data_IF_883044139056
#
_entry.id   IF_883044139056
#
_cell.length_a   1.000
_cell.length_b   1.000
_cell.length_c   1.000
_cell.angle_alpha   90.00
_cell.angle_beta   90.00
_cell.angle_gamma   90.00
#
_symmetry.space_group_name_H-M   'P 1'
#
loop_
_entity.id
_entity.type
_entity.pdbx_description
1 polymer ?
#
# COMPACT_ATOMS: atom_id res chain seq x y z
N UNK A 1 -1.96 25.18 -12.96
CA UNK A 1 -1.44 24.15 -12.39
C UNK A 1 -2.30 23.64 -11.75
N UNK A 2 -1.84 22.37 -10.41
CA UNK A 2 -2.65 22.27 -9.30
C UNK A 2 -2.56 23.63 -7.95
N UNK A 3 -3.30 24.10 -7.35
CA UNK A 3 -2.97 24.56 -6.02
C UNK A 3 -2.04 24.39 -5.27
N UNK A 4 -1.21 25.00 -4.54
CA UNK A 4 -0.47 25.02 -3.69
C UNK A 4 -0.11 25.02 -2.34
N UNK A 5 -1.66 24.67 -2.02
CA UNK A 5 -2.63 24.84 -0.57
C UNK A 5 -3.64 23.66 -0.38
N UNK A 6 -3.30 23.24 0.84
CA UNK A 6 -3.78 21.95 1.15
C UNK A 6 -5.55 21.92 0.99
N UNK A 7 -6.49 23.24 1.60
CA UNK A 7 -7.70 22.99 1.00
C UNK A 7 -8.31 23.33 0.04
N UNK A 8 -7.96 23.53 -1.05
CA UNK A 8 -8.12 24.03 -2.62
C UNK A 8 -7.80 22.39 -2.90
N UNK A 9 -6.67 21.93 -2.35
CA UNK A 9 -6.54 20.13 -3.11
C UNK A 9 -7.29 19.40 -2.52
N UNK A 10 -7.30 19.34 -1.37
CA UNK A 10 -8.62 19.05 -0.99
C UNK A 10 -9.48 19.00 -1.64
N UNK A 11 -11.08 20.20 -1.41
CA UNK A 11 -11.46 20.56 -1.97
C UNK A 11 -11.72 19.97 -3.50
N UNK A 12 -10.79 19.67 -4.42
CA UNK A 12 -10.46 19.30 -5.72
C UNK A 12 -10.70 17.65 -6.03
N UNK A 13 -10.37 16.76 -4.67
CA UNK A 13 -10.42 15.90 -4.35
C UNK A 13 -12.02 15.46 -3.80
N UNK A 14 -12.69 16.09 -2.95
CA UNK A 14 -13.85 16.06 -3.10
C UNK A 14 -14.89 16.25 -4.56
N UNK A 15 -14.67 17.56 -5.11
CA UNK A 15 -15.44 17.70 -6.45
C UNK A 15 -15.09 16.31 -7.40
N UNK A 16 -13.70 15.86 -7.27
CA UNK A 16 -13.30 14.48 -8.13
C UNK A 16 -14.10 13.18 -7.77
N UNK A 17 -14.14 13.10 -6.34
CA UNK A 17 -15.22 11.50 -5.98
C UNK A 17 -16.18 11.91 -6.24
N UNK A 18 -17.16 13.35 -6.43
CA UNK A 18 -18.63 13.11 -6.66
C UNK A 18 -18.59 13.07 -8.41
N UNK A 19 -17.58 13.58 -9.07
CA UNK A 19 -17.77 13.57 -10.40
C UNK A 19 -17.83 11.52 -10.58
N UNK A 20 -16.46 11.05 -10.09
CA UNK A 20 -16.61 9.24 -10.24
C UNK A 20 -17.34 8.85 -9.67
N UNK A 21 -17.99 8.98 -8.84
CA UNK A 21 -19.64 8.62 -8.29
C UNK A 21 -21.04 8.44 -9.40
N UNK A 22 -20.53 9.83 -9.91
CA UNK A 22 -21.64 9.92 -10.93
C UNK A 22 -21.37 9.15 -12.27
N UNK A 23 -20.05 9.30 -13.00
CA UNK A 23 -19.88 8.32 -13.46
C UNK A 23 -19.59 6.88 -13.47
N UNK A 24 -19.92 6.44 -12.03
CA UNK A 24 -20.41 4.95 -11.76
C UNK A 24 -21.77 4.88 -11.60
N UNK A 25 -22.81 5.59 -11.25
CA UNK A 25 -24.01 5.40 -11.21
C UNK A 25 -24.31 5.23 -12.74
N UNK A 26 -24.01 5.61 -13.91
CA UNK A 26 -24.16 5.45 -15.20
C UNK A 26 -23.60 4.35 -15.91
N UNK A 27 -22.55 3.26 -15.40
CA UNK A 27 -21.54 2.36 -15.64
C UNK A 27 -22.86 1.26 -16.00
N UNK A 28 -23.76 1.24 -15.11
CA UNK A 28 -25.16 0.30 -15.45
C UNK A 28 -26.33 0.36 -16.81
N UNK A 29 -25.77 1.42 -17.23
CA UNK A 29 -26.40 1.72 -18.82
C UNK A 29 -25.56 1.51 -19.45
N UNK A 30 -24.23 1.46 -19.54
CA UNK A 30 -23.17 1.22 -20.33
C UNK A 30 -23.06 -0.28 -20.67
N UNK A 31 -23.26 -0.96 -19.24
CA UNK A 31 -23.16 -2.26 -18.97
C UNK A 31 -24.49 -2.97 -19.89
N UNK A 32 -25.46 -2.25 -20.04
CA UNK A 32 -26.70 -3.27 -20.36
C UNK A 32 -26.71 -3.14 -21.82
N UNK A 33 -25.90 -1.90 -23.02
CA UNK A 33 -25.44 -1.40 -23.69
C UNK A 33 -24.83 -2.38 -24.51
N UNK A 34 -23.54 -2.39 -23.75
CA UNK A 34 -22.43 -3.45 -23.90
C UNK A 34 -22.86 -4.93 -24.41
N UNK A 35 -23.53 -5.19 -23.46
CA UNK A 35 -23.73 -6.67 -22.85
C UNK A 35 -24.95 -6.84 -23.71
N UNK A 36 -25.74 -6.26 -24.53
CA UNK A 36 -26.84 -6.37 -25.58
C UNK A 36 -26.45 -6.88 -26.76
N UNK A 37 -25.07 -6.40 -27.23
CA UNK A 37 -23.71 -6.61 -28.41
C UNK A 37 -23.16 -6.93 -28.28
N UNK A 38 -22.33 -7.83 -27.06
CA UNK A 38 -21.08 -8.74 -27.04
C UNK A 38 -21.57 -9.79 -27.55
N UNK A 39 -20.28 -10.43 -28.08
CA UNK A 39 -20.39 -11.72 -29.16
C UNK A 39 -19.81 -13.01 -27.48
N UNK A 40 -20.66 -13.90 -27.18
CA UNK A 40 -20.54 -14.67 -26.61
C UNK A 40 -19.34 -15.07 -27.00
N UNK A 41 -18.58 -15.65 -26.31
CA UNK A 41 -17.63 -16.77 -26.75
C UNK A 41 -18.04 -18.06 -26.96
N UNK A 42 -18.63 -18.73 -27.87
CA UNK A 42 -19.01 -19.83 -27.31
C UNK A 42 -18.10 -20.71 -26.75
N UNK A 43 -18.17 -21.15 -25.32
CA UNK A 43 -16.99 -22.65 -24.64
C UNK A 43 -17.47 -23.54 -25.53
N UNK A 44 -16.31 -24.23 -26.34
CA UNK A 44 -16.83 -25.17 -27.27
C UNK A 44 -16.36 -26.70 -26.31
N UNK A 45 -17.64 -26.81 -26.01
CA UNK A 45 -18.10 -28.30 -25.57
C UNK A 45 -18.34 -29.26 -25.64
N UNK A 46 -17.44 -29.47 -26.66
CA UNK A 46 -17.08 -30.51 -27.58
C UNK A 46 -16.50 -32.22 -26.46
N UNK A 47 -17.26 -32.16 -25.79
CA UNK A 47 -17.23 -33.73 -25.09
C UNK A 47 -18.04 -34.58 -25.53
N UNK A 48 -17.85 -35.32 -26.24
CA UNK A 48 -18.24 -36.50 -27.22
C UNK A 48 -18.86 -37.59 -26.51
N UNK A 49 -20.23 -37.65 -26.09
CA UNK A 49 -21.16 -38.60 -25.54
C UNK A 49 -21.13 -39.70 -26.85
N UNK A 50 -20.79 -41.18 -26.65
CA UNK A 50 -21.48 -42.38 -27.32
C UNK A 50 -21.99 -42.72 -25.79
N UNK A 51 -23.45 -43.55 -27.00
CA UNK A 51 -24.79 -43.80 -25.39
C UNK A 51 -24.60 -45.85 -24.92
N UNK A 52 -24.83 -45.37 -23.69
CA UNK A 52 -25.40 -46.55 -23.33
C UNK A 52 -26.30 -46.65 -22.06
N UNK A 53 -27.00 -47.25 -22.00
CA UNK A 53 -28.33 -47.14 -21.83
C UNK A 53 -28.85 -47.89 -20.07
N UNK A 54 -29.42 -47.80 -19.22
CA UNK A 54 -30.57 -48.80 -18.41
C UNK A 54 -29.87 -48.67 -16.66
N UNK A 55 -30.75 -48.52 -15.94
CA UNK A 55 -30.55 -48.61 -14.52
C UNK A 55 -31.10 -49.82 -13.99
N UNK A 56 -31.52 -50.02 -12.62
CA UNK A 56 -31.45 -49.32 -11.33
C UNK A 56 -31.24 -50.32 -10.30
N UNK A 57 -30.85 -49.32 -9.37
CA UNK A 57 -31.45 -49.21 -7.54
C UNK A 57 -30.84 -50.47 -6.95
N UNK A 58 -30.33 -50.21 -5.51
CA UNK A 58 -30.07 -50.23 -4.29
C UNK A 58 -28.74 -50.57 -3.57
N UNK A 59 -28.82 -50.55 -2.26
CA UNK A 59 -27.85 -50.61 -1.30
C UNK A 59 -27.00 -49.81 -0.88
N UNK A 60 -26.46 -49.19 -0.11
CA UNK A 60 -26.46 -49.64 1.64
C UNK A 60 -25.36 -50.04 2.62
N UNK A 61 -24.87 -49.20 3.61
CA UNK A 61 -24.25 -49.74 4.92
C UNK A 61 -22.63 -49.37 4.74
N UNK A 62 -21.46 -48.61 5.56
CA UNK A 62 -21.09 -49.24 5.97
C UNK A 62 -19.77 -49.98 5.69
N UNK A 63 -18.79 -50.06 6.61
CA UNK A 63 -17.90 -49.71 7.39
C UNK A 63 -16.29 -49.30 7.62
N UNK A 64 -16.01 -49.27 9.22
CA UNK A 64 -14.45 -48.78 9.62
C UNK A 64 -13.24 -49.32 9.06
N UNK A 65 -11.99 -47.86 9.24
CA UNK A 65 -10.89 -48.85 9.82
C UNK A 65 -9.74 -49.59 9.20
N UNK A 66 -8.99 -49.74 8.96
CA UNK A 66 -7.71 -48.49 9.82
C UNK A 66 -6.33 -47.86 8.67
N UNK A 67 -5.65 -47.83 8.85
CA UNK A 67 -4.32 -48.35 10.34
C UNK A 67 -3.28 -47.14 9.70
N UNK A 68 -2.13 -46.60 10.82
CA UNK A 68 -1.23 -45.96 11.05
C UNK A 68 0.07 -47.38 11.02
N UNK A 69 1.36 -46.48 11.56
CA UNK A 69 2.03 -44.98 11.29
C UNK A 69 3.14 -45.36 10.12
N UNK A 70 4.22 -44.26 9.89
CA UNK A 70 4.26 -43.10 10.22
C UNK A 70 5.24 -42.38 9.06
N UNK A 71 6.22 -41.66 9.56
CA UNK A 71 7.09 -41.02 8.75
C UNK A 71 7.73 -39.56 8.96
N UNK A 72 8.23 -38.83 10.01
CA UNK A 72 8.90 -37.70 10.56
C UNK A 72 8.07 -36.53 8.95
N UNK A 73 7.59 -35.49 9.84
CA UNK A 73 7.39 -34.39 9.34
C UNK A 73 8.54 -32.90 9.05
N UNK A 74 7.92 -32.30 8.21
CA UNK A 74 7.98 -30.34 8.31
C UNK A 74 6.83 -29.12 8.20
N UNK A 75 7.13 -28.10 8.98
CA UNK A 75 6.12 -27.56 9.13
C UNK A 75 5.83 -26.63 8.09
N UNK A 76 5.12 -27.44 7.39
CA UNK A 76 4.11 -26.45 6.23
C UNK A 76 2.66 -25.60 6.70
N UNK A 77 3.77 -24.69 7.23
CA UNK A 77 2.76 -23.42 8.03
C UNK A 77 1.49 -22.21 6.56
N UNK A 78 0.39 -22.76 6.89
CA UNK A 78 -0.73 -22.40 6.25
C UNK A 78 -0.28 -20.87 5.02
N UNK A 79 -0.25 -20.96 4.00
CA UNK A 79 -0.24 -19.84 2.94
C UNK A 79 -1.47 -19.51 2.91
N UNK A 80 -2.15 -18.57 3.25
CA UNK A 80 -3.28 -18.04 2.52
C UNK A 80 -3.48 -17.84 1.38
N UNK A 81 -4.95 -18.16 1.42
CA UNK A 81 -5.48 -18.18 0.07
C UNK A 81 -6.15 -16.91 -0.38
N UNK A 82 -5.18 -16.01 -1.16
CA UNK A 82 -5.31 -14.81 -2.01
C UNK A 82 -5.35 -15.22 -2.91
N UNK A 83 -6.91 -14.62 -3.32
CA UNK A 83 -7.87 -14.93 -5.08
C UNK A 83 -6.44 -14.51 -6.05
N UNK A 84 -6.46 -14.74 -7.07
CA UNK A 84 -5.57 -13.89 -7.74
C UNK A 84 -6.64 -13.32 -8.59
N UNK A 85 -6.27 -11.63 -8.45
CA UNK A 85 -7.02 -10.77 -8.35
C UNK A 85 -7.31 -9.54 -8.12
N UNK A 86 -6.53 -9.34 -6.64
CA UNK A 86 -6.09 -8.30 -5.87
C UNK A 86 -5.19 -6.98 -6.88
N UNK A 87 -4.62 -7.52 -8.11
CA UNK A 87 -3.56 -6.14 -8.05
C UNK A 87 -3.50 -5.59 -9.22
N UNK A 88 -5.13 -5.15 -9.40
CA UNK A 88 -4.99 -3.45 -9.76
C UNK A 88 -5.65 -2.78 -8.97
N UNK A 89 -5.02 -2.00 -7.90
CA UNK A 89 -5.24 -0.95 -7.20
C UNK A 89 -3.73 -0.43 -6.89
N UNK A 90 -3.89 1.01 -7.58
CA UNK A 90 -2.62 2.01 -7.32
C UNK A 90 -2.85 2.54 -5.91
N UNK A 91 -1.57 2.10 -5.00
CA UNK A 91 -1.69 2.40 -3.92
C UNK A 91 -2.60 2.25 -2.89
N UNK A 92 -3.10 0.94 -1.96
CA UNK A 92 -3.64 0.69 -1.14
C UNK A 92 -4.24 2.37 -0.20
N UNK A 93 -3.93 3.34 -0.35
CA UNK A 93 -4.54 4.13 0.70
C UNK A 93 -5.38 5.09 -0.30
N UNK A 94 -5.85 5.04 -1.72
CA UNK A 94 -6.59 5.72 -2.40
C UNK A 94 -7.75 4.82 -2.47
N UNK A 95 -8.85 5.58 -2.53
CA UNK A 95 -10.22 4.67 -2.71
C UNK A 95 -10.76 4.35 -4.33
N UNK A 96 -10.97 3.16 -4.24
CA UNK A 96 -11.13 2.63 -5.47
C UNK A 96 -12.59 2.70 -6.16
N UNK A 97 -12.86 3.63 -6.33
CA UNK A 97 -14.36 3.89 -7.30
C UNK A 97 -14.37 3.57 -9.01
N UNK A 98 -15.31 2.91 -8.99
CA UNK A 98 -15.26 2.49 -10.76
C UNK A 98 -15.51 1.09 -10.74
N UNK A 99 -15.34 0.17 -12.50
CA UNK A 99 -15.52 -1.12 -12.99
C UNK A 99 -13.74 -1.37 -12.65
N UNK A 100 -14.18 -2.55 -12.74
CA UNK A 100 -12.84 -3.24 -13.17
C UNK A 100 -12.68 -3.90 -14.63
N UNK A 101 -11.78 -3.34 -15.65
CA UNK A 101 -11.70 -3.40 -16.39
C UNK A 101 -10.40 -4.38 -16.55
N UNK A 102 -10.68 -5.47 -18.36
CA UNK A 102 -9.14 -6.44 -18.27
C UNK A 102 -8.17 -5.92 -18.33
N UNK A 103 -7.04 -6.61 -17.73
CA UNK A 103 -6.00 -6.14 -17.47
C UNK A 103 -5.43 -6.15 -19.04
N UNK A 104 -4.21 -5.17 -19.50
CA UNK A 104 -3.83 -5.37 -20.49
C UNK A 104 -2.96 -6.41 -20.88
N UNK A 105 -3.19 -6.92 -22.13
CA UNK A 105 -2.81 -8.33 -22.74
C UNK A 105 -3.83 -9.36 -22.26
N UNK A 106 -5.17 -9.26 -22.23
CA UNK A 106 -5.90 -10.26 -21.64
C UNK A 106 -7.00 -9.81 -22.84
N UNK A 107 -8.05 -11.05 -23.03
CA UNK A 107 -9.13 -11.26 -24.43
C UNK A 107 -9.84 -9.73 -24.03
N UNK A 108 -9.79 -8.95 -25.04
CA UNK A 108 -10.85 -7.64 -24.69
C UNK A 108 -12.36 -8.32 -24.93
N UNK A 109 -13.59 -7.54 -24.78
CA UNK A 109 -15.02 -7.45 -24.91
C UNK A 109 -14.77 -7.20 -26.48
N UNK A 110 -15.18 -8.43 -27.77
CA UNK A 110 -15.66 -8.34 -28.80
C UNK A 110 -17.15 -8.28 -28.88
N UNK A 111 -17.44 -6.41 -29.49
CA UNK A 111 -18.39 -6.00 -29.95
C UNK A 111 -19.21 -6.20 -31.22
N UNK A 112 -20.45 -6.93 -31.41
CA UNK A 112 -21.18 -6.88 -32.89
C UNK A 112 -21.64 -5.61 -33.33
N UNK A 113 -21.18 -4.58 -32.94
CA UNK A 113 -21.31 -3.68 -33.35
C UNK A 113 -20.15 -2.44 -33.20
N UNK A 114 -19.74 -2.16 -34.11
CA UNK A 114 -18.62 -0.73 -33.92
C UNK A 114 -18.96 0.58 -33.20
N UNK A 115 -20.19 0.56 -33.38
CA UNK A 115 -20.85 1.57 -32.17
C UNK A 115 -20.33 1.44 -31.01
N UNK A 116 -20.78 0.44 -30.77
CA UNK A 116 -20.71 -0.29 -29.12
C UNK A 116 -19.73 -0.38 -28.77
N UNK A 117 -18.65 -1.08 -29.24
CA UNK A 117 -17.14 -0.76 -29.30
C UNK A 117 -16.35 0.33 -28.75
N UNK A 118 -16.67 1.42 -29.92
CA UNK A 118 -16.37 2.66 -29.96
C UNK A 118 -17.04 3.45 -28.67
N UNK A 119 -18.22 3.08 -27.86
CA UNK A 119 -18.97 3.57 -26.52
C UNK A 119 -17.94 3.08 -25.62
N UNK A 120 -17.81 1.64 -25.16
CA UNK A 120 -17.05 1.02 -24.57
C UNK A 120 -15.59 1.37 -24.12
N UNK A 121 -14.89 1.92 -25.26
CA UNK A 121 -13.56 2.38 -25.97
C UNK A 121 -13.35 3.44 -25.23
N UNK A 122 -14.27 4.82 -25.61
CA UNK A 122 -14.31 6.01 -24.80
C UNK A 122 -15.01 5.99 -23.45
N UNK A 123 -15.74 5.34 -22.89
CA UNK A 123 -16.12 4.64 -21.58
C UNK A 123 -14.96 4.63 -21.08
N UNK A 124 -14.07 3.76 -21.56
CA UNK A 124 -12.57 2.95 -20.73
C UNK A 124 -11.94 3.74 -20.52
N UNK A 125 -11.78 4.91 -21.39
CA UNK A 125 -10.64 5.91 -21.74
C UNK A 125 -11.01 7.39 -20.40
N UNK A 126 -12.70 7.22 -19.98
CA UNK A 126 -12.81 8.21 -19.37
C UNK A 126 -12.28 7.89 -17.85
N UNK A 127 -12.58 6.31 -17.59
CA UNK A 127 -12.20 6.06 -16.20
C UNK A 127 -10.97 5.90 -15.92
N UNK A 128 -10.02 5.41 -16.99
CA UNK A 128 -8.14 5.98 -17.08
C UNK A 128 -8.00 7.37 -16.62
N UNK A 129 -8.76 8.04 -17.21
CA UNK A 129 -8.30 9.78 -17.24
C UNK A 129 -8.95 9.88 -15.59
N UNK A 130 -10.07 9.60 -15.18
CA UNK A 130 -10.44 9.96 -13.60
C UNK A 130 -9.52 9.17 -12.64
N UNK A 131 -9.10 7.54 -13.00
CA UNK A 131 -8.39 7.43 -11.78
C UNK A 131 -6.44 8.16 -11.88
N UNK A 132 -6.20 7.98 -13.27
CA UNK A 132 -5.04 9.08 -13.39
C UNK A 132 -5.69 10.65 -12.95
N UNK A 133 -6.60 11.17 -13.09
CA UNK A 133 -6.22 12.38 -12.20
C UNK A 133 -6.61 12.04 -10.68
N UNK A 134 -7.29 11.49 -10.37
CA UNK A 134 -7.52 11.04 -8.87
C UNK A 134 -5.96 10.65 -8.18
N UNK A 135 -5.34 9.49 -9.22
CA UNK A 135 -4.03 9.48 -8.12
C UNK A 135 -3.01 10.64 -8.32
N UNK A 136 -2.70 11.31 -9.10
CA UNK A 136 -1.73 12.82 -9.08
C UNK A 136 -2.43 14.12 -8.22
N UNK A 137 -3.99 14.05 -7.77
CA UNK A 137 -4.69 14.78 -7.44
C UNK A 137 -3.98 14.16 -5.31
N UNK A 138 -4.07 12.49 -5.11
CA UNK A 138 -3.62 12.37 -4.23
C UNK A 138 -2.58 12.14 -3.98
N UNK A 139 -1.56 11.75 -4.80
CA UNK A 139 0.12 12.67 -4.94
C UNK A 139 0.34 13.81 -4.66
N UNK A 140 -0.13 14.76 -5.36
CA UNK A 140 0.09 16.15 -4.78
C UNK A 140 -0.50 16.55 -3.61
N UNK A 141 -1.66 16.22 -3.15
CA UNK A 141 -2.37 16.58 -1.66
C UNK A 141 -1.21 15.20 -0.06
N UNK A 142 -0.47 14.38 -0.71
CA UNK A 142 0.48 13.67 -0.17
C UNK A 142 1.86 14.59 -0.21
N UNK A 143 2.40 15.02 -1.27
CA UNK A 143 3.37 16.38 -1.61
C UNK A 143 3.16 17.88 -0.22
N UNK A 144 2.26 18.15 -0.81
CA UNK A 144 1.81 19.61 0.58
C UNK A 144 1.65 19.13 2.07
N UNK A 145 1.32 18.09 2.29
CA UNK A 145 1.28 17.64 3.73
C UNK A 145 2.49 17.08 4.17
N UNK A 146 3.60 16.66 2.98
CA UNK A 146 5.09 16.29 3.05
C UNK A 146 5.59 17.68 3.58
N UNK A 147 5.74 18.80 2.73
CA UNK A 147 6.26 20.31 2.64
C UNK A 147 5.41 20.69 4.28
N UNK A 148 4.34 21.06 4.23
CA UNK A 148 4.19 21.78 5.39
C UNK A 148 4.66 21.44 6.68
N UNK A 149 4.97 19.86 6.73
CA UNK A 149 5.25 19.61 7.77
C UNK A 149 7.11 19.92 8.20
N UNK A 150 7.39 19.95 6.79
CA UNK A 150 8.89 20.23 6.98
C UNK A 150 8.81 21.81 6.84
N UNK A 151 8.21 22.89 6.40
CA UNK A 151 8.24 24.07 6.56
C UNK A 151 8.00 25.01 7.96
N UNK A 152 7.10 23.51 8.92
CA UNK A 152 6.87 23.90 10.38
C UNK A 152 7.72 22.99 10.62
N UNK A 153 9.22 22.67 10.72
CA UNK A 153 9.91 21.47 11.34
C UNK A 153 10.86 22.49 12.56
N UNK A 154 10.73 21.86 13.84
CA UNK A 154 11.18 22.53 14.89
C UNK A 154 12.18 21.20 15.36
N UNK A 155 13.56 21.39 15.13
CA UNK A 155 14.62 20.50 16.37
C UNK A 155 13.73 20.40 17.90
N UNK A 156 13.61 21.46 18.56
CA UNK A 156 13.12 21.67 19.82
C UNK A 156 11.70 20.55 19.86
N UNK A 157 11.40 20.89 18.69
CA UNK A 157 9.87 20.04 19.19
C UNK A 157 9.15 18.73 18.80
N UNK A 158 10.00 18.61 17.84
CA UNK A 158 10.80 16.80 17.22
C UNK A 158 11.36 16.22 18.37
N UNK A 159 12.56 16.72 18.88
CA UNK A 159 12.76 16.30 20.39
C UNK A 159 12.15 15.97 21.18
N UNK A 160 11.63 16.96 21.98
CA UNK A 160 10.44 16.97 22.84
C UNK A 160 9.25 15.48 22.68
N UNK A 161 8.72 15.96 21.14
CA UNK A 161 8.10 14.57 20.84
C UNK A 161 8.74 13.16 21.16
N UNK A 162 9.77 12.93 20.89
CA UNK A 162 10.49 11.96 20.65
C UNK A 162 10.72 11.41 21.94
N UNK A 163 11.49 11.64 22.79
CA UNK A 163 11.99 11.96 24.46
C UNK A 163 10.89 11.42 25.46
N UNK A 164 9.35 12.30 24.86
CA UNK A 164 8.22 12.04 25.37
C UNK A 164 7.38 10.36 24.94
N UNK A 165 7.82 10.25 23.57
CA UNK A 165 7.63 8.78 22.96
C UNK A 165 8.27 7.84 23.75
N UNK A 166 9.49 8.24 23.60
CA UNK A 166 10.86 6.78 24.26
C UNK A 166 10.21 6.86 25.62
N UNK A 167 9.78 7.94 26.38
CA UNK A 167 9.44 7.97 27.84
C UNK A 167 8.49 6.85 28.07
N UNK A 168 7.51 6.95 27.46
CA UNK A 168 6.18 6.52 27.18
C UNK A 168 6.40 4.56 27.02
N UNK A 169 7.16 4.86 25.80
CA UNK A 169 7.45 3.39 25.75
C UNK A 169 8.29 2.77 26.66
N UNK A 170 8.36 3.21 27.69
CA UNK A 170 9.81 2.92 28.82
C UNK A 170 11.09 2.28 27.97
N UNK A 171 11.32 2.76 26.14
CA UNK A 171 12.45 1.95 25.91
C UNK A 171 13.81 2.65 26.09
N UNK A 172 14.70 1.99 26.00
CA UNK A 172 16.26 3.18 26.52
C UNK A 172 16.53 3.52 24.99
N UNK A 173 17.25 4.83 24.96
CA UNK A 173 18.03 5.00 23.71
C UNK A 173 19.11 4.33 22.92
N UNK A 174 19.95 3.71 24.06
CA UNK A 174 20.96 2.62 24.23
C UNK A 174 20.54 1.64 23.38
N UNK A 175 19.48 1.27 23.68
CA UNK A 175 18.78 -0.22 22.99
C UNK A 175 18.66 -0.26 21.48
N UNK A 176 17.91 1.08 20.82
CA UNK A 176 17.40 1.54 19.88
C UNK A 176 18.97 1.44 18.92
N UNK A 177 19.92 2.25 19.72
CA UNK A 177 21.47 2.30 18.84
C UNK A 177 21.97 1.56 18.34
N UNK A 178 22.09 0.39 20.04
CA UNK A 178 22.78 -0.73 19.66
C UNK A 178 21.84 -2.10 18.48
N UNK A 179 20.94 -1.70 17.54
CA UNK A 179 19.90 -2.08 17.04
C UNK A 179 20.20 -1.65 15.46
N UNK A 180 21.45 -0.83 15.46
CA UNK A 180 21.61 0.33 14.29
C UNK A 180 22.57 0.24 13.84
N UNK A 181 24.06 0.24 14.88
CA UNK A 181 25.54 0.27 15.25
C UNK A 181 25.93 -1.56 15.25
N UNK A 182 25.78 -2.02 13.86
CA UNK A 182 25.71 -3.12 14.05
C UNK A 182 27.09 -3.96 14.32
N UNK A 183 28.05 -3.00 13.71
CA UNK A 183 29.85 -2.96 13.98
C UNK A 183 30.43 -2.67 15.65
N UNK A 184 29.28 -1.52 16.33
CA UNK A 184 29.82 -1.57 17.81
C UNK A 184 30.55 0.16 17.58
N UNK A 185 30.72 0.58 16.09
CA UNK A 185 31.96 1.76 16.00
C UNK A 185 31.21 3.35 16.55
N UNK A 186 30.14 3.56 16.62
CA UNK A 186 29.56 4.42 17.01
C UNK A 186 29.13 5.07 15.75
N UNK A 187 29.48 5.11 14.52
CA UNK A 187 28.78 5.91 13.88
C UNK A 187 27.81 5.16 12.63
N UNK A 188 26.57 6.05 12.75
CA UNK A 188 25.28 4.91 12.00
C UNK A 188 25.41 5.42 10.18
N UNK A 189 25.37 4.89 9.83
CA UNK A 189 25.12 4.86 8.43
C UNK A 189 23.25 5.83 8.55
N UNK A 190 23.36 7.28 7.47
CA UNK A 190 22.40 8.21 7.40
C UNK A 190 21.11 7.72 7.33
N UNK A 191 21.08 6.71 6.25
CA UNK A 191 19.61 5.55 5.64
C UNK A 191 19.24 4.76 6.93
N UNK A 192 19.96 3.90 7.68
CA UNK A 192 19.48 3.14 8.69
C UNK A 192 19.56 3.98 9.98
N UNK A 193 19.81 5.07 10.39
CA UNK A 193 19.50 6.03 11.39
C UNK A 193 18.13 6.53 11.27
N UNK A 194 17.85 6.94 10.26
CA UNK A 194 16.36 7.47 9.45
C UNK A 194 15.29 6.45 9.04
N UNK A 195 15.44 5.23 8.96
CA UNK A 195 14.87 3.86 8.75
C UNK A 195 14.48 3.31 10.45
N UNK A 196 16.04 3.36 10.97
CA UNK A 196 16.01 2.56 12.22
C UNK A 196 14.75 3.69 13.52
N UNK A 197 14.39 5.49 13.21
CA UNK A 197 13.36 6.10 14.08
C UNK A 197 12.42 5.36 13.61
N UNK A 198 12.29 5.57 11.93
CA UNK A 198 11.00 5.36 11.52
C UNK A 198 10.24 4.03 12.09
N UNK A 199 11.24 2.99 11.89
CA UNK A 199 10.65 1.54 12.38
C UNK A 199 10.16 1.51 13.97
N UNK A 200 10.50 2.95 14.43
CA UNK A 200 9.90 2.56 16.25
C UNK A 200 8.58 2.49 16.33
N UNK A 201 7.67 3.35 14.87
CA UNK A 201 6.21 3.71 14.77
C UNK A 201 6.22 4.81 15.74
N UNK A 202 7.51 5.61 16.02
CA UNK A 202 7.45 6.97 16.32
C UNK A 202 6.83 8.05 15.11
N UNK A 203 5.80 9.20 15.45
CA UNK A 203 5.29 10.12 14.67
C UNK A 203 6.09 10.91 14.33
N UNK A 204 6.75 10.59 13.21
CA UNK A 204 7.78 11.27 12.36
C UNK A 204 7.70 10.76 10.85
N UNK A 205 7.79 12.35 9.69
CA UNK A 205 8.16 11.53 8.74
C UNK A 205 9.63 11.65 8.28
N UNK A 206 9.96 10.68 6.94
CA UNK A 206 10.76 11.34 6.57
C UNK A 206 11.72 11.97 5.66
N UNK A 207 10.94 13.41 5.72
CA UNK A 207 11.41 14.46 5.56
C UNK A 207 11.76 15.02 6.59
N UNK A 208 11.31 15.13 7.55
CA UNK A 208 11.63 15.08 9.40
C UNK A 208 13.46 15.09 9.48
N UNK A 209 13.45 13.56 9.37
CA UNK A 209 14.27 12.64 9.63
C UNK A 209 15.06 13.08 8.84
N UNK A 210 15.70 13.76 7.58
CA UNK A 210 16.17 13.89 6.72
C UNK A 210 16.81 15.36 7.68
N UNK A 211 15.48 16.18 7.43
CA UNK A 211 16.30 17.52 8.44
C UNK A 211 16.84 17.22 9.46
N UNK A 212 16.89 16.27 10.43
CA UNK A 212 17.05 15.72 11.50
C UNK A 212 18.51 15.14 11.02
N UNK A 213 18.82 14.02 10.56
CA UNK A 213 20.17 13.43 10.07
C UNK A 213 21.08 15.08 9.58
N UNK A 214 20.47 15.92 9.15
CA UNK A 214 21.64 16.74 8.31
C UNK A 214 22.09 17.90 9.70
N UNK A 215 21.46 17.85 10.77
CA UNK A 215 21.66 18.24 11.79
C UNK A 215 23.21 17.59 12.47
N UNK A 216 23.39 16.62 12.16
CA UNK A 216 24.19 15.50 12.78
C UNK A 216 25.01 15.05 11.51
N UNK A 217 24.56 15.13 10.75
CA UNK A 217 26.14 14.49 9.57
C UNK A 217 26.90 15.93 8.85
N UNK A 218 27.52 16.87 10.03
CA UNK A 218 27.68 17.61 9.57
C UNK A 218 29.09 18.03 8.71
N UNK A 219 29.84 16.74 8.35
CA UNK A 219 30.45 16.63 7.77
C UNK A 219 30.12 16.24 5.89
N UNK A 220 28.89 16.07 5.91
CA UNK A 220 28.00 14.85 5.04
C UNK A 220 29.06 14.09 4.54
N UNK A 221 29.38 13.24 5.53
CA UNK A 221 30.21 11.95 5.14
C UNK A 221 28.88 10.95 5.25
N UNK A 222 27.80 10.98 5.33
CA UNK A 222 26.34 10.13 5.97
C UNK A 222 26.71 9.10 6.20
N UNK A 223 27.57 9.65 7.83
CA UNK A 223 27.51 8.94 8.80
C UNK A 223 26.78 10.06 10.23
N UNK A 224 26.24 9.23 11.04
CA UNK A 224 25.47 9.97 12.11
C UNK A 224 26.69 9.59 13.45
N UNK A 225 27.00 9.76 14.10
CA UNK A 225 27.64 9.64 15.86
C UNK A 225 26.29 9.64 16.70
N UNK A 226 26.38 8.71 17.24
CA UNK A 226 24.78 8.76 18.24
C UNK A 226 25.45 9.28 19.31
N UNK A 227 26.73 9.42 19.73
CA UNK A 227 26.99 10.43 21.44
C UNK A 227 26.60 11.75 20.91
N UNK A 228 26.92 12.44 19.79
CA UNK A 228 26.38 14.03 19.44
C UNK A 228 25.09 13.93 19.29
N UNK A 229 24.61 12.68 18.89
CA UNK A 229 22.90 13.09 19.23
C UNK A 229 22.30 12.55 20.60
N UNK A 230 22.65 12.06 21.38
CA UNK A 230 22.23 11.77 22.72
C UNK A 230 22.51 13.26 23.24
N UNK A 231 24.03 13.79 22.61
CA UNK A 231 24.19 14.77 23.53
C UNK A 231 23.16 16.30 23.21
N UNK A 232 22.65 16.23 22.16
CA UNK A 232 21.62 17.39 21.61
C UNK A 232 20.41 16.60 22.06
N UNK A 233 20.16 15.48 22.77
CA UNK A 233 18.76 15.15 22.66
C UNK A 233 18.68 15.33 24.59
N UNK A 234 19.82 15.80 25.34
CA UNK A 234 20.06 15.78 26.27
C UNK A 234 21.01 16.78 26.99
N UNK A 235 21.29 18.02 26.50
CA UNK A 235 21.90 18.94 26.85
C UNK A 235 22.13 18.94 28.74
N UNK A 236 20.89 19.04 29.55
CA UNK A 236 20.98 18.72 30.56
C UNK A 236 21.85 17.55 31.47
N UNK A 237 22.60 16.54 30.64
CA UNK A 237 23.44 15.31 30.97
C UNK A 237 24.64 15.83 31.24
N UNK A 238 24.82 17.30 30.34
CA UNK A 238 26.91 17.30 30.71
C UNK A 238 26.71 17.92 32.42
N UNK A 239 25.87 19.06 32.60
CA UNK A 239 25.89 19.68 33.98
C UNK A 239 25.62 18.46 35.02
N UNK A 240 25.84 17.34 34.63
CA UNK A 240 25.37 16.04 35.86
C UNK A 240 26.46 14.81 35.50
N UNK A 241 27.88 15.45 35.50
CA UNK A 241 29.04 14.23 35.44
C UNK A 241 29.39 15.23 37.22
N UNK A 242 29.43 13.66 38.07
CA UNK A 242 29.70 14.41 39.56
C UNK A 242 31.54 14.46 39.61
N UNK A 243 32.00 15.28 39.73
CA UNK A 243 33.44 15.31 40.03
C UNK A 243 33.82 14.17 40.86
#
# INVERSE_FOLDING_TARGET
>A
ELPMDIPSTEQLIADHKEFMENTQKRQVEVDRICKAKQVKQSATKESRKIPKSKTPIRGSQHDVRETSPDGYGTLGRKQSRTSPGREISPDPNIPHIGPRFPPAGSTEPEFRSPRVKYLWDKWRNVWMLEWERQRVLYDHLAYLKEKERADNFSWDDWRRRFLKFMNHKKSRLTDLFRKMDKDNNGLIPRDEFIDGIIRTKFDTSRLEMKAVADMFDRNNCGLIDWKEFIAALRPDWQEKAPD
#
